data_IF_190336509626
#
_entry.id   IF_190336509626
#
_cell.length_a   1.000
_cell.length_b   1.000
_cell.length_c   1.000
_cell.angle_alpha   90.00
_cell.angle_beta   90.00
_cell.angle_gamma   90.00
#
_symmetry.space_group_name_H-M   'P 1'
#
loop_
_entity.id
_entity.type
_entity.pdbx_description
1 polymer ?
#
# COMPACT_ATOMS: atom_id res chain seq x y z
N UNK A 1 46.15 32.23 4.34
CA UNK A 1 45.27 32.69 3.73
C UNK A 1 44.44 31.71 3.29
N UNK A 2 43.06 31.20 3.85
CA UNK A 2 41.67 30.28 3.21
C UNK A 2 40.98 31.24 3.18
N UNK A 3 39.64 31.06 2.44
CA UNK A 3 39.09 30.38 1.54
C UNK A 3 38.59 30.52 0.65
N UNK A 4 37.29 29.23 -0.28
CA UNK A 4 36.29 29.25 -0.39
C UNK A 4 35.87 28.11 -0.65
N UNK A 5 34.15 27.56 -0.01
CA UNK A 5 33.61 26.57 0.12
C UNK A 5 32.49 27.53 -1.22
N UNK A 6 31.91 27.06 -2.26
CA UNK A 6 31.02 27.00 -2.79
C UNK A 6 30.16 26.13 -1.97
N UNK A 7 28.87 26.87 -1.22
CA UNK A 7 27.83 26.24 -0.65
C UNK A 7 26.67 26.19 -1.90
N UNK A 8 26.37 25.11 -2.47
CA UNK A 8 24.64 24.89 -3.36
C UNK A 8 24.07 24.83 -2.77
N UNK A 9 22.88 25.97 -2.28
CA UNK A 9 21.83 25.72 -1.77
C UNK A 9 20.57 25.06 -2.05
N UNK A 10 20.36 23.46 -2.07
CA UNK A 10 18.99 23.29 -2.45
C UNK A 10 18.04 23.67 -1.73
N UNK A 11 17.20 24.47 -1.83
CA UNK A 11 15.93 24.47 -1.42
C UNK A 11 15.28 23.29 -1.19
N UNK A 12 14.66 22.42 -0.23
CA UNK A 12 13.34 21.25 0.12
C UNK A 12 12.69 21.81 0.35
N UNK A 13 11.30 21.74 -0.10
CA UNK A 13 10.35 22.16 0.29
C UNK A 13 9.62 21.40 1.69
N UNK A 14 9.17 22.62 2.39
CA UNK A 14 8.37 22.32 4.22
C UNK A 14 7.08 21.48 3.74
N UNK A 15 7.22 20.09 3.74
CA UNK A 15 6.05 19.45 3.56
C UNK A 15 5.20 19.49 5.53
N UNK A 16 4.75 20.34 6.08
CA UNK A 16 4.22 20.33 6.90
C UNK A 16 3.24 19.06 7.72
N UNK A 17 4.09 18.29 8.43
CA UNK A 17 4.06 17.20 9.45
C UNK A 17 2.78 18.00 10.23
N UNK A 18 1.54 18.12 10.26
CA UNK A 18 0.43 18.43 10.90
C UNK A 18 0.15 16.82 11.32
N UNK A 19 1.13 15.88 12.34
CA UNK A 19 0.94 15.10 13.11
C UNK A 19 0.21 15.59 14.27
N UNK A 20 -1.18 16.13 14.06
CA UNK A 20 -2.37 16.10 14.80
C UNK A 20 -2.42 14.22 15.44
N UNK A 21 -1.89 14.06 16.28
CA UNK A 21 -2.41 12.80 16.81
C UNK A 21 -3.44 13.28 18.23
N UNK A 22 -4.51 12.98 18.00
CA UNK A 22 -5.25 13.30 18.58
C UNK A 22 -6.34 11.99 18.71
N UNK A 23 -6.43 11.15 19.82
CA UNK A 23 -7.45 10.13 19.74
C UNK A 23 -7.07 8.88 20.25
N UNK A 24 -6.78 8.98 22.16
CA UNK A 24 -7.15 7.36 22.37
C UNK A 24 -8.12 6.72 21.96
N UNK A 25 -7.90 5.69 21.48
CA UNK A 25 -8.89 4.65 21.14
C UNK A 25 -8.78 3.73 22.00
N UNK A 26 -9.39 3.60 23.14
CA UNK A 26 -9.53 2.20 23.67
C UNK A 26 -9.79 1.67 22.84
N UNK A 27 -9.33 -0.02 22.73
CA UNK A 27 -9.36 -0.84 21.41
C UNK A 27 -10.49 -1.33 21.08
N UNK A 28 -11.99 -0.67 20.56
CA UNK A 28 -12.93 -1.59 20.96
C UNK A 28 -12.30 -2.82 19.45
N UNK A 29 -12.62 -3.83 19.35
CA UNK A 29 -12.10 -4.98 18.83
C UNK A 29 -13.02 -4.29 17.25
N UNK A 30 -11.95 -4.24 16.44
CA UNK A 30 -12.00 -3.62 14.76
C UNK A 30 -12.90 -4.81 13.99
N UNK A 31 -13.87 -4.33 13.55
CA UNK A 31 -14.72 -5.18 12.73
C UNK A 31 -14.38 -5.96 11.63
N UNK A 32 -13.58 -6.92 11.79
CA UNK A 32 -13.02 -7.21 10.50
C UNK A 32 -13.95 -7.54 9.20
N UNK A 33 -14.83 -7.41 9.11
CA UNK A 33 -16.02 -7.13 8.09
C UNK A 33 -15.88 -5.43 7.33
N UNK A 34 -14.79 -4.76 8.22
CA UNK A 34 -14.85 -3.26 7.72
C UNK A 34 -13.49 -2.95 7.02
N UNK A 35 -13.41 -1.88 6.44
CA UNK A 35 -11.94 -1.85 6.06
C UNK A 35 -11.40 -0.73 6.56
N UNK A 36 -10.52 -1.13 7.50
CA UNK A 36 -9.59 -0.25 8.42
C UNK A 36 -8.73 0.60 7.60
N UNK A 37 -7.93 1.29 8.34
CA UNK A 37 -6.34 1.99 7.46
C UNK A 37 -5.63 1.49 7.10
N UNK A 38 -4.75 0.41 7.71
CA UNK A 38 -3.94 -0.16 6.54
C UNK A 38 -4.72 -1.05 5.49
N UNK A 39 -5.31 -1.47 5.41
CA UNK A 39 -6.21 -2.05 4.58
C UNK A 39 -6.85 -1.14 3.25
N UNK A 40 -7.26 0.03 3.63
CA UNK A 40 -7.47 0.88 2.90
C UNK A 40 -5.97 1.56 1.86
N UNK A 41 -5.55 1.74 3.23
CA UNK A 41 -3.73 1.94 1.91
C UNK A 41 -3.64 1.07 1.12
N UNK A 42 -3.68 -0.28 1.52
CA UNK A 42 -3.16 -1.83 0.66
C UNK A 42 -4.13 -1.42 -1.13
N UNK A 43 -4.89 -1.10 -1.01
CA UNK A 43 -6.18 -1.13 -1.53
C UNK A 43 -6.02 -0.04 -2.49
N UNK A 44 -5.73 1.32 -1.96
CA UNK A 44 -5.34 2.43 -2.33
C UNK A 44 -4.05 2.23 -3.36
N UNK A 45 -3.23 1.82 -2.88
CA UNK A 45 -1.72 1.22 -3.57
C UNK A 45 -1.61 0.61 -4.51
N UNK A 46 -2.46 -0.45 -4.27
CA UNK A 46 -2.85 -1.72 -5.19
C UNK A 46 -3.24 -1.08 -6.61
N UNK A 47 -4.48 0.20 -6.60
CA UNK A 47 -5.09 0.80 -8.04
C UNK A 47 -4.23 1.50 -8.64
N UNK A 48 -3.33 2.44 -7.90
CA UNK A 48 -2.70 3.41 -8.18
C UNK A 48 -1.52 2.88 -9.35
N UNK A 49 -0.90 1.63 -8.29
CA UNK A 49 0.29 0.86 -9.06
C UNK A 49 -0.10 0.15 -10.08
N UNK A 50 -1.49 -0.73 -10.12
CA UNK A 50 -1.71 -1.86 -11.18
C UNK A 50 -1.45 -1.54 -12.53
N UNK A 51 -1.60 0.00 -13.25
CA UNK A 51 -1.49 0.36 -14.42
C UNK A 51 -0.38 0.75 -14.46
N UNK A 52 1.24 0.85 -13.60
CA UNK A 52 2.57 0.80 -13.86
C UNK A 52 3.00 -0.45 -13.75
N UNK A 53 2.96 -1.56 -13.46
CA UNK A 53 3.22 -2.76 -12.92
C UNK A 53 3.25 -3.47 -13.79
N UNK A 54 3.77 -3.27 -15.07
CA UNK A 54 4.22 -3.84 -16.61
C UNK A 54 5.17 -5.46 -16.29
N UNK A 55 6.22 -4.92 -15.93
CA UNK A 55 7.25 -5.97 -15.52
C UNK A 55 7.64 -6.84 -14.36
N UNK A 56 7.60 -7.70 -14.06
CA UNK A 56 7.61 -8.72 -12.84
C UNK A 56 8.70 -7.76 -12.14
N UNK A 57 9.64 -7.01 -12.08
CA UNK A 57 10.06 -6.42 -11.36
C UNK A 57 9.17 -5.11 -11.22
N UNK A 58 8.47 -4.50 -11.30
CA UNK A 58 7.14 -3.57 -11.32
C UNK A 58 6.24 -3.98 -10.26
N UNK A 59 5.98 -5.31 -10.97
CA UNK A 59 4.76 -6.24 -10.26
C UNK A 59 5.17 -6.59 -8.59
N UNK A 60 6.49 -6.75 -8.55
CA UNK A 60 7.12 -7.36 -7.61
C UNK A 60 7.15 -6.08 -6.04
N UNK A 61 7.88 -4.62 -6.94
CA UNK A 61 7.74 -3.04 -6.41
C UNK A 61 6.22 -3.04 -5.48
N UNK A 62 5.12 -2.80 -6.51
CA UNK A 62 3.68 -2.89 -5.83
C UNK A 62 3.40 -4.28 -5.03
N UNK A 63 3.62 -5.53 -5.01
CA UNK A 63 3.72 -6.38 -4.35
C UNK A 63 3.89 -6.14 -3.02
N UNK A 64 5.26 -5.36 -2.95
CA UNK A 64 5.98 -5.57 -1.96
C UNK A 64 5.38 -3.93 -0.47
N UNK A 65 4.91 -3.32 -1.63
CA UNK A 65 4.35 -2.07 -1.41
C UNK A 65 2.57 -2.06 -0.35
N UNK A 66 2.06 -3.09 -1.27
CA UNK A 66 0.47 -3.05 -0.95
C UNK A 66 0.48 -4.39 0.42
N UNK A 67 1.59 -5.21 0.11
CA UNK A 67 1.99 -6.49 1.44
C UNK A 67 2.10 -5.69 2.44
N UNK A 68 2.75 -4.69 2.58
CA UNK A 68 3.43 -3.95 3.98
C UNK A 68 2.55 -3.45 4.72
N UNK A 69 1.38 -2.99 4.43
CA UNK A 69 -0.02 -2.59 4.45
C UNK A 69 -0.81 -3.29 4.67
N UNK A 70 -1.21 -4.29 3.93
CA UNK A 70 -2.19 -4.98 4.14
C UNK A 70 -1.36 -6.31 5.83
N UNK A 71 -0.46 -6.91 5.46
CA UNK A 71 -0.06 -7.38 6.78
C UNK A 71 -0.67 -6.43 8.12
N UNK A 72 -0.92 -5.70 8.16
CA UNK A 72 -0.85 -4.51 9.12
C UNK A 72 -2.33 -5.09 9.15
N UNK A 73 -3.19 -5.16 8.57
CA UNK A 73 -5.05 -4.97 8.45
C UNK A 73 -5.36 -5.96 9.34
N UNK A 74 -6.51 -5.68 10.23
CA UNK A 74 -7.35 -6.47 10.41
C UNK A 74 -8.75 -6.84 9.80
N UNK A 75 -8.95 -6.64 8.73
CA UNK A 75 -9.81 -6.83 8.05
C UNK A 75 -9.81 -8.25 6.66
N UNK A 76 -10.38 -8.97 7.42
CA UNK A 76 -10.73 -10.21 6.32
C UNK A 76 -10.22 -9.87 5.46
N UNK A 77 -9.99 -11.02 4.68
CA UNK A 77 -8.86 -11.67 3.30
C UNK A 77 -7.83 -10.82 2.89
N UNK A 78 -7.94 -9.05 3.84
CA UNK A 78 -7.19 -8.45 2.61
C UNK A 78 -5.51 -8.84 2.98
N UNK A 79 -4.94 -9.43 4.18
CA UNK A 79 -3.82 -9.98 4.34
C UNK A 79 -3.52 -11.21 3.62
N UNK A 80 -4.44 -11.93 3.35
CA UNK A 80 -4.19 -13.44 2.73
C UNK A 80 -3.82 -13.04 1.01
N UNK A 81 -4.99 -12.57 0.84
CA UNK A 81 -4.86 -11.85 -0.84
C UNK A 81 -3.75 -11.27 -1.09
N UNK A 82 -3.52 -10.28 -0.45
CA UNK A 82 -1.80 -9.61 -0.58
C UNK A 82 -0.37 -10.94 -0.87
N UNK A 83 -0.70 -11.88 0.16
CA UNK A 83 0.28 -12.88 0.19
C UNK A 83 -0.12 -13.61 -1.57
N UNK A 84 -1.13 -13.85 -1.68
CA UNK A 84 -1.70 -14.91 -2.98
C UNK A 84 -1.36 -13.75 -4.14
N UNK A 85 -1.14 -12.22 -3.92
CA UNK A 85 -0.67 -11.47 -5.04
C UNK A 85 0.93 -11.63 -4.79
N UNK A 86 1.83 -12.16 -4.06
CA UNK A 86 2.96 -12.65 -3.90
C UNK A 86 3.13 -13.15 -5.12
N UNK A 87 2.25 -14.38 -4.87
CA UNK A 87 2.17 -16.06 -5.57
C UNK A 87 2.23 -15.58 -7.32
N UNK A 88 1.04 -14.88 -7.46
CA UNK A 88 0.85 -13.79 -8.80
C UNK A 88 2.08 -13.33 -9.66
N UNK A 89 3.55 -12.53 -8.99
CA UNK A 89 4.33 -12.08 -9.02
C UNK A 89 5.30 -12.97 -9.87
N UNK A 90 5.10 -14.44 -9.26
CA UNK A 90 6.47 -15.44 -9.81
C UNK A 90 5.53 -16.44 -10.80
N UNK A 91 3.96 -15.84 -11.02
CA UNK A 91 3.29 -16.41 -12.19
C UNK A 91 3.79 -15.69 -13.43
N UNK A 92 3.25 -16.19 -15.03
CA UNK A 92 2.62 -15.44 -15.70
C UNK A 92 1.88 -14.05 -15.42
N UNK A 93 1.45 -12.89 -16.61
CA UNK A 93 0.99 -11.98 -16.62
C UNK A 93 -0.58 -12.44 -16.40
N UNK A 94 -1.25 -13.75 -16.80
CA UNK A 94 -2.85 -13.69 -16.73
C UNK A 94 -2.84 -14.45 -15.12
N UNK A 95 -1.91 -14.71 -14.78
CA UNK A 95 -1.51 -15.60 -12.74
C UNK A 95 -1.66 -14.31 -12.30
N UNK A 96 -0.53 -13.22 -12.40
CA UNK A 96 -0.76 -11.94 -12.00
C UNK A 96 -2.06 -11.09 -12.06
N UNK A 97 -3.02 -10.93 -13.25
CA UNK A 97 -3.86 -10.36 -13.35
C UNK A 97 -5.16 -11.44 -12.12
N UNK A 98 -5.65 -12.49 -12.18
CA UNK A 98 -6.00 -13.21 -11.47
C UNK A 98 -6.19 -12.82 -10.24
N UNK A 99 -4.69 -12.52 -9.30
CA UNK A 99 -4.45 -12.15 -8.31
C UNK A 99 -4.54 -10.84 -7.76
N UNK A 100 -4.29 -9.82 -8.52
CA UNK A 100 -4.52 -8.43 -8.59
C UNK A 100 -6.69 -8.30 -8.85
N UNK A 101 -7.05 -9.24 -9.18
CA UNK A 101 -8.92 -9.19 -9.01
C UNK A 101 -8.89 -9.51 -8.07
N UNK A 102 -8.39 -10.87 -8.12
CA UNK A 102 -9.11 -11.43 -5.99
C UNK A 102 -8.78 -10.29 -4.92
N UNK A 103 -7.92 -9.83 -4.70
CA UNK A 103 -7.31 -8.60 -4.25
C UNK A 103 -8.16 -7.59 -3.87
N UNK A 104 -8.63 -6.97 -5.00
CA UNK A 104 -9.21 -5.77 -5.74
C UNK A 104 -10.82 -6.05 -5.47
N UNK A 105 -11.16 -7.55 -5.39
CA UNK A 105 -12.46 -7.98 -4.93
C UNK A 105 -12.49 -7.97 -3.70
N UNK A 106 -11.62 -8.35 -2.66
CA UNK A 106 -11.75 -8.18 -1.26
C UNK A 106 -12.24 -6.72 -0.69
N UNK A 107 -11.40 -5.86 -1.08
CA UNK A 107 -11.17 -4.79 -1.33
C UNK A 107 -12.57 -3.89 -1.11
N UNK A 108 -12.88 -4.17 -2.47
CA UNK A 108 -14.57 -3.93 -2.69
C UNK A 108 -15.86 -4.13 -1.61
N UNK A 109 -15.41 -5.67 -1.23
CA UNK A 109 -16.38 -6.06 -0.31
C UNK A 109 -16.32 -6.08 0.96
N UNK A 110 -15.14 -5.53 1.99
CA UNK A 110 -14.87 -4.72 2.57
C UNK A 110 -15.37 -2.85 2.71
N UNK A 111 -16.01 -2.47 1.79
CA UNK A 111 -16.39 -1.56 1.55
C UNK A 111 -15.45 -0.10 1.08
N UNK A 112 -14.57 -0.91 0.16
CA UNK A 112 -13.31 0.18 -0.64
C UNK A 112 -14.14 0.65 -1.87
N UNK A 113 -13.78 1.44 -2.22
CA UNK A 113 -14.38 2.34 -3.38
C UNK A 113 -13.67 3.18 -3.88
N UNK A 114 -12.67 2.60 -5.19
CA UNK A 114 -11.71 2.77 -6.23
C UNK A 114 -12.12 4.41 -6.74
#
# INVERSE_FOLDING_TARGET
MRPRLVAVTFAAALLALTACSSGGDDAKPTDPTRLDAPARQACDDLAHGLASAKTTSEQQALYKKVDTSARKSHTNGIASESKSLGDGVAGDTAYWQTHTDALTRACVQAGWKP
#
